data_IF_225302054031
#
_entry.id   IF_225302054031
#
_cell.length_a   1.000
_cell.length_b   1.000
_cell.length_c   1.000
_cell.angle_alpha   90.00
_cell.angle_beta   90.00
_cell.angle_gamma   90.00
#
_symmetry.space_group_name_H-M   'P 1'
#
loop_
_entity.id
_entity.type
_entity.pdbx_description
1 polymer ?
#
# COMPACT_ATOMS: atom_id res chain seq x y z
N UNK A 1 -7.15 -30.31 8.23
CA UNK A 1 -6.95 -30.62 9.41
C UNK A 1 -6.39 -29.62 10.59
N UNK A 2 -4.79 -28.85 9.96
CA UNK A 2 -4.22 -28.16 10.50
C UNK A 2 -5.03 -26.51 10.34
N UNK A 3 -6.17 -26.35 9.62
CA UNK A 3 -6.45 -25.39 9.29
C UNK A 3 -7.64 -24.70 9.53
N UNK A 4 -8.39 -25.50 10.80
CA UNK A 4 -9.95 -25.14 11.33
C UNK A 4 -10.00 -23.99 12.40
N UNK A 5 -8.48 -23.71 12.76
CA UNK A 5 -8.44 -22.77 14.31
C UNK A 5 -6.90 -22.12 13.86
N UNK A 6 -6.99 -20.61 14.79
CA UNK A 6 -5.90 -19.91 14.37
C UNK A 6 -5.08 -20.58 15.40
N UNK A 7 -4.85 -21.22 16.33
CA UNK A 7 -4.17 -21.94 17.17
C UNK A 7 -3.20 -22.77 16.34
N UNK A 8 -3.68 -23.43 15.84
CA UNK A 8 -2.74 -25.39 15.52
C UNK A 8 -1.67 -24.84 14.51
N UNK A 9 -0.66 -25.36 15.04
CA UNK A 9 0.46 -25.57 14.02
C UNK A 9 0.50 -26.69 12.57
N UNK A 10 1.12 -26.02 11.77
CA UNK A 10 0.98 -27.65 10.40
C UNK A 10 2.79 -28.25 10.93
N UNK A 11 2.70 -29.23 10.27
CA UNK A 11 4.19 -30.07 10.42
C UNK A 11 5.11 -28.99 9.66
N UNK A 12 4.87 -28.15 9.02
CA UNK A 12 5.90 -27.02 8.15
C UNK A 12 6.13 -25.82 9.18
N UNK A 13 5.75 -25.93 10.25
CA UNK A 13 5.46 -24.78 11.27
C UNK A 13 4.67 -23.55 10.73
N UNK A 14 3.78 -23.60 9.79
CA UNK A 14 3.13 -22.26 9.61
C UNK A 14 1.62 -22.48 9.96
N UNK A 15 0.95 -20.96 9.87
CA UNK A 15 -0.13 -20.55 10.74
C UNK A 15 -1.48 -20.59 9.37
N UNK A 16 -1.86 -21.43 8.89
CA UNK A 16 -2.81 -21.15 7.87
C UNK A 16 -3.63 -20.36 7.88
N UNK A 17 -4.55 -20.06 9.27
CA UNK A 17 -5.66 -19.01 9.51
C UNK A 17 -5.22 -17.65 9.02
N UNK A 18 -3.66 -17.37 9.12
CA UNK A 18 -3.14 -16.20 9.21
C UNK A 18 -2.46 -15.64 7.54
N UNK A 19 -2.21 -17.59 7.15
CA UNK A 19 -1.69 -16.86 5.53
C UNK A 19 -3.45 -16.74 4.99
N UNK A 20 -4.32 -17.31 5.33
CA UNK A 20 -5.48 -16.81 4.41
C UNK A 20 -6.14 -15.70 5.20
N UNK A 21 -5.95 -15.12 6.06
CA UNK A 21 -6.18 -13.57 6.06
C UNK A 21 -5.39 -12.71 5.55
N UNK A 22 -4.09 -13.12 5.60
CA UNK A 22 -2.93 -12.29 4.71
C UNK A 22 -3.10 -12.09 2.90
N UNK A 23 -3.70 -13.58 2.56
CA UNK A 23 -4.51 -13.78 1.15
C UNK A 23 -5.53 -12.41 1.23
N UNK A 24 -6.58 -12.39 1.83
CA UNK A 24 -7.46 -11.93 2.55
C UNK A 24 -7.38 -10.44 1.83
N UNK A 25 -5.83 -9.85 2.29
CA UNK A 25 -5.38 -8.05 2.12
C UNK A 25 -5.24 -8.41 0.51
N UNK A 26 -4.72 -9.02 -0.22
CA UNK A 26 -3.93 -8.97 -1.09
C UNK A 26 -5.11 -8.91 -2.16
N UNK A 27 -6.64 -9.46 -1.33
CA UNK A 27 -7.76 -9.24 -2.53
C UNK A 27 -8.82 -7.56 -2.52
N UNK A 28 -8.22 -7.21 -1.30
CA UNK A 28 -8.64 -6.03 -1.34
C UNK A 28 -8.13 -5.04 -2.23
N UNK A 29 -9.06 -3.79 -2.53
CA UNK A 29 -8.33 -3.05 -3.17
C UNK A 29 -6.91 -2.23 -3.13
N UNK A 30 -5.97 -1.51 -4.31
CA UNK A 30 -5.07 -1.12 -3.48
C UNK A 30 -5.05 -0.12 -2.78
N UNK A 31 -3.81 0.79 -2.49
CA UNK A 31 -3.46 1.66 -1.12
C UNK A 31 -2.50 1.49 -1.67
N UNK A 32 -1.71 2.49 -1.44
CA UNK A 32 -0.02 3.32 -1.39
C UNK A 32 0.06 4.35 0.02
N UNK A 33 0.70 3.97 0.19
CA UNK A 33 1.39 5.18 1.36
C UNK A 33 2.77 5.62 0.99
N UNK A 34 3.23 6.73 1.79
CA UNK A 34 4.83 7.30 1.22
C UNK A 34 4.45 8.51 2.30
N UNK A 35 6.07 8.50 2.52
CA UNK A 35 6.47 10.06 3.22
C UNK A 35 7.53 10.58 2.64
N UNK A 36 7.44 12.20 3.68
CA UNK A 36 8.60 12.82 3.29
C UNK A 36 9.23 13.49 4.74
N UNK A 37 10.20 14.44 4.35
CA UNK A 37 10.50 14.97 5.67
C UNK A 37 9.19 15.81 6.72
N UNK A 38 8.40 15.92 5.74
CA UNK A 38 7.49 17.00 6.01
C UNK A 38 5.55 16.55 5.91
N UNK A 39 5.59 15.61 5.46
CA UNK A 39 4.46 14.86 5.06
C UNK A 39 4.27 13.24 4.76
N UNK A 40 2.70 12.77 5.57
CA UNK A 40 2.80 11.74 4.79
C UNK A 40 1.53 11.74 3.99
N UNK A 41 1.21 10.43 3.14
CA UNK A 41 0.33 10.62 2.26
C UNK A 41 0.01 9.29 2.00
N UNK A 42 -1.79 9.19 1.73
CA UNK A 42 -2.24 8.44 1.57
C UNK A 42 -3.24 8.02 0.15
N UNK A 43 -2.89 7.30 -0.80
CA UNK A 43 -3.87 6.88 -1.76
C UNK A 43 -3.99 5.77 -1.73
N UNK A 44 -5.75 6.05 -2.66
CA UNK A 44 -6.64 4.54 -2.21
C UNK A 44 -7.39 4.40 -3.89
N UNK A 45 -7.84 3.67 -4.28
CA UNK A 45 -8.69 3.30 -4.89
C UNK A 45 -9.44 2.71 -4.76
N UNK A 46 -10.60 3.01 -4.86
CA UNK A 46 -11.90 2.67 -4.02
C UNK A 46 -12.63 1.56 -5.12
N UNK A 47 -13.36 0.68 -4.47
CA UNK A 47 -14.35 -0.12 -5.93
C UNK A 47 -15.97 0.04 -5.63
N UNK A 48 -16.42 -0.05 -6.64
CA UNK A 48 -17.94 0.06 -6.58
C UNK A 48 -18.61 -1.86 -6.98
N UNK A 49 -19.54 -1.84 -6.11
CA UNK A 49 -19.73 -3.35 -6.64
C UNK A 49 -21.09 -3.36 -7.80
N UNK A 50 -21.25 -2.42 -8.60
CA UNK A 50 -21.88 -2.11 -9.38
C UNK A 50 -22.71 -0.78 -10.02
N UNK A 51 -22.72 -0.32 -10.69
CA UNK A 51 -22.93 1.40 -11.63
C UNK A 51 -24.27 1.71 -10.28
N UNK A 52 -25.22 0.92 -9.95
CA UNK A 52 -25.91 1.35 -8.93
C UNK A 52 -25.80 1.69 -7.13
N UNK A 53 -24.27 1.51 -7.45
CA UNK A 53 -23.76 1.20 -5.68
C UNK A 53 -22.73 2.59 -5.28
N UNK A 54 -22.90 2.84 -4.35
CA UNK A 54 -21.54 3.80 -4.19
C UNK A 54 -20.16 3.28 -3.77
N UNK A 55 -19.60 3.85 -3.86
CA UNK A 55 -17.69 3.74 -3.83
C UNK A 55 -17.46 3.33 -2.10
N UNK A 56 -17.32 2.20 -1.85
CA UNK A 56 -16.83 2.26 -0.42
C UNK A 56 -15.47 2.94 -0.11
N UNK A 57 -15.80 3.54 0.58
CA UNK A 57 -14.26 4.65 1.67
C UNK A 57 -13.51 3.52 1.93
N UNK A 58 -12.55 4.20 1.65
CA UNK A 58 -10.72 3.57 2.14
C UNK A 58 -9.89 4.53 3.23
N UNK A 59 -9.84 5.33 2.86
CA UNK A 59 -9.04 6.22 3.62
C UNK A 59 -10.14 6.74 4.95
N UNK A 60 -9.63 6.67 6.20
CA UNK A 60 -10.67 6.55 7.89
C UNK A 60 -9.81 7.64 8.71
N UNK A 61 -9.86 8.41 8.65
CA UNK A 61 -9.63 9.19 9.95
C UNK A 61 -9.74 9.10 11.46
N UNK A 62 -8.39 9.15 11.87
CA UNK A 62 -8.18 8.38 13.43
C UNK A 62 -8.46 9.29 14.12
N UNK A 63 -7.75 10.12 13.86
CA UNK A 63 -7.15 11.70 14.73
C UNK A 63 -7.56 12.48 14.07
N UNK A 64 -6.69 14.22 14.52
CA UNK A 64 -6.08 15.14 13.74
C UNK A 64 -5.03 15.23 13.41
N UNK A 65 -4.24 14.09 14.13
CA UNK A 65 -3.07 13.97 13.04
C UNK A 65 -2.52 12.56 12.76
N UNK A 66 -3.77 11.60 12.49
CA UNK A 66 -3.65 10.27 12.24
C UNK A 66 -4.99 10.18 11.36
N UNK A 67 -4.49 8.96 10.05
CA UNK A 67 -5.21 8.38 9.49
C UNK A 67 -4.81 7.18 9.20
N UNK A 68 -5.91 6.45 8.39
CA UNK A 68 -5.47 4.75 8.03
C UNK A 68 -5.74 4.89 6.47
N UNK A 69 -5.58 3.71 5.76
CA UNK A 69 -6.18 2.93 4.58
C UNK A 69 -6.14 1.42 4.60
N UNK A 70 -7.13 1.00 3.88
CA UNK A 70 -7.56 -0.17 4.25
C UNK A 70 -7.04 -1.33 3.45
N UNK A 71 -6.85 -2.76 3.66
CA UNK A 71 -7.02 -3.42 2.22
C UNK A 71 -7.27 -4.81 3.21
N UNK A 72 -8.82 -5.31 2.07
CA UNK A 72 -9.06 -7.06 2.15
C UNK A 72 -10.31 -6.92 3.32
N UNK A 73 -11.17 -6.75 4.58
CA UNK A 73 -12.57 -7.00 5.28
C UNK A 73 -12.57 -5.64 5.98
N UNK A 74 -13.60 -5.10 5.16
CA UNK A 74 -13.61 -3.32 5.68
C UNK A 74 -15.02 -3.99 7.27
N UNK A 75 -15.07 -5.20 7.51
CA UNK A 75 -15.84 -5.15 8.64
C UNK A 75 -15.13 -5.08 10.04
N UNK A 76 -13.80 -5.97 9.61
CA UNK A 76 -12.72 -6.06 10.64
C UNK A 76 -11.81 -4.84 10.79
N UNK A 77 -11.89 -3.38 9.70
CA UNK A 77 -11.23 -2.33 9.45
C UNK A 77 -12.16 -1.14 10.42
N UNK A 78 -13.16 -1.66 10.39
CA UNK A 78 -14.25 -0.94 11.61
C UNK A 78 -13.69 -1.46 13.10
N UNK A 79 -13.56 -2.27 13.14
CA UNK A 79 -13.50 -2.69 14.61
C UNK A 79 -11.95 -2.18 15.03
N UNK A 80 -10.58 -2.77 13.78
CA UNK A 80 -9.82 -1.72 14.15
C UNK A 80 -9.79 -0.21 14.19
N UNK A 81 -10.30 0.08 13.45
CA UNK A 81 -10.25 2.24 13.69
C UNK A 81 -10.91 2.62 14.84
N UNK A 82 -12.38 2.00 14.89
CA UNK A 82 -12.94 2.61 16.49
C UNK A 82 -12.16 1.88 17.63
N UNK A 83 -11.52 0.70 18.01
CA UNK A 83 -10.25 0.73 18.87
C UNK A 83 -9.41 1.98 18.88
N UNK A 84 -8.85 2.50 17.86
CA UNK A 84 -7.72 3.37 17.42
C UNK A 84 -8.27 4.18 18.09
N UNK A 85 -9.91 4.73 17.47
CA UNK A 85 -10.16 6.26 17.93
C UNK A 85 -10.22 5.87 19.24
N UNK A 86 -10.20 4.94 19.78
CA UNK A 86 -10.70 5.03 21.62
C UNK A 86 -9.51 5.28 21.99
N UNK A 87 -8.14 4.55 21.65
CA UNK A 87 -7.17 5.14 22.65
C UNK A 87 -6.31 6.49 22.38
N UNK A 88 -6.81 6.80 21.02
CA UNK A 88 -6.44 8.38 20.88
C UNK A 88 -7.22 9.22 21.16
N UNK A 89 -8.53 9.20 21.61
CA UNK A 89 -9.39 9.41 23.01
C UNK A 89 -8.75 9.92 24.21
N UNK A 90 -8.31 7.91 24.33
CA UNK A 90 -8.25 8.43 26.01
C UNK A 90 -6.82 9.15 26.32
N UNK A 91 -6.02 8.64 24.76
CA UNK A 91 -4.59 9.65 25.63
C UNK A 91 -4.51 10.95 25.41
N UNK A 92 -5.66 11.54 24.90
CA UNK A 92 -5.99 13.22 25.00
C UNK A 92 -6.74 13.34 26.42
N UNK A 93 -7.60 12.66 26.61
CA UNK A 93 -8.24 12.81 28.39
C UNK A 93 -6.89 12.40 28.96
N UNK A 94 -6.55 11.75 29.38
CA UNK A 94 -5.32 11.37 30.24
C UNK A 94 -4.53 12.19 30.44
N UNK A 95 -3.51 12.21 29.30
CA UNK A 95 -2.34 13.13 29.76
C UNK A 95 -2.17 14.36 28.49
N UNK A 96 -3.54 14.60 28.00
CA UNK A 96 -3.84 16.38 27.42
C UNK A 96 -2.77 16.29 26.04
N UNK A 97 -2.71 15.22 25.35
CA UNK A 97 -1.72 15.39 24.12
C UNK A 97 -1.69 14.04 23.24
N UNK A 98 -1.68 14.20 21.95
CA UNK A 98 -2.00 13.34 21.39
C UNK A 98 -1.40 12.67 20.89
N UNK A 99 -2.02 10.65 20.45
CA UNK A 99 -1.08 9.21 20.91
C UNK A 99 0.39 9.37 19.50
N UNK A 100 1.19 8.99 20.03
CA UNK A 100 2.34 8.99 19.10
C UNK A 100 1.69 7.86 18.29
N UNK A 101 2.19 7.74 16.84
CA UNK A 101 1.66 7.14 15.81
C UNK A 101 2.44 5.51 16.51
N UNK A 102 3.73 5.16 16.66
CA UNK A 102 4.35 4.18 17.00
C UNK A 102 3.92 3.89 17.67
N UNK A 103 2.58 4.21 19.14
CA UNK A 103 2.35 3.57 19.83
C UNK A 103 1.07 2.95 19.64
N UNK A 104 0.30 3.35 18.45
CA UNK A 104 -0.98 3.29 18.50
C UNK A 104 -0.91 2.10 17.47
N UNK A 105 0.35 1.87 16.80
CA UNK A 105 0.96 0.87 15.89
C UNK A 105 0.95 -0.44 16.83
N UNK A 106 1.94 -0.40 17.88
CA UNK A 106 2.23 -1.12 18.87
C UNK A 106 1.07 -2.12 19.10
N UNK A 107 -0.03 -1.05 19.61
CA UNK A 107 -1.09 -1.52 20.37
C UNK A 107 -1.70 -2.04 19.57
N UNK A 108 -2.18 -1.97 18.16
CA UNK A 108 -2.57 -2.56 17.08
C UNK A 108 -2.05 -4.11 16.72
N UNK A 109 -0.54 -4.22 17.44
CA UNK A 109 -0.42 -5.44 16.74
C UNK A 109 -0.12 -6.24 17.60
N UNK A 110 -0.19 -5.80 19.33
CA UNK A 110 -1.03 -6.83 20.32
C UNK A 110 -2.39 -7.13 20.37
N UNK A 111 -3.06 -5.88 19.74
CA UNK A 111 -4.62 -6.93 19.66
C UNK A 111 -4.29 -7.61 18.32
N UNK A 112 -3.69 -7.63 17.53
CA UNK A 112 -4.23 -8.44 16.44
C UNK A 112 -3.39 -9.64 16.68
N UNK A 113 -2.13 -9.83 17.79
CA UNK A 113 -1.85 -11.07 17.60
C UNK A 113 -2.32 -12.18 19.13
N UNK A 114 -3.06 -11.21 19.78
CA UNK A 114 -4.09 -12.33 20.64
C UNK A 114 -4.93 -13.12 20.04
N UNK A 115 -5.69 -12.41 18.41
CA UNK A 115 -7.02 -13.07 17.88
C UNK A 115 -5.62 -14.44 17.39
N UNK A 116 -4.50 -14.31 17.07
CA UNK A 116 -3.33 -15.59 16.19
C UNK A 116 -3.05 -16.29 17.48
N UNK A 117 -3.70 -16.14 18.12
CA UNK A 117 -3.31 -17.53 19.72
C UNK A 117 -4.12 -17.95 20.47
N UNK A 118 -5.38 -17.25 20.52
CA UNK A 118 -6.64 -17.37 21.18
C UNK A 118 -7.37 -18.44 20.61
N UNK A 119 -7.99 -19.99 21.17
CA UNK A 119 -8.79 -20.68 20.64
C UNK A 119 -10.46 -19.54 20.53
N UNK A 120 -10.86 -20.14 18.69
CA UNK A 120 -11.86 -20.25 18.79
C UNK A 120 -12.23 -18.37 18.27
N UNK A 121 -11.13 -18.20 18.38
CA UNK A 121 -10.79 -16.26 17.36
C UNK A 121 -9.98 -16.37 16.43
N UNK A 122 -10.53 -15.64 15.42
CA UNK A 122 -9.53 -15.12 13.89
C UNK A 122 -8.87 -14.22 14.02
N UNK A 123 -8.00 -13.91 13.07
CA UNK A 123 -6.91 -13.34 12.70
C UNK A 123 -8.33 -12.17 11.78
N UNK A 124 -7.26 -11.11 12.32
CA UNK A 124 -8.10 -10.19 11.37
C UNK A 124 -7.91 -9.92 9.80
N UNK A 125 -9.34 -10.02 8.97
CA UNK A 125 -8.30 -10.24 7.56
C UNK A 125 -9.02 -8.84 6.66
N UNK A 126 -7.85 -8.14 7.55
CA UNK A 126 -7.11 -6.25 6.68
C UNK A 126 -5.55 -6.19 7.50
N UNK A 127 -4.89 -5.75 5.94
CA UNK A 127 -4.01 -4.55 6.26
C UNK A 127 -4.01 -3.37 5.90
N UNK A 128 -3.83 -2.64 6.72
CA UNK A 128 -3.58 -0.89 7.40
C UNK A 128 -2.64 -0.79 7.10
N UNK A 129 -2.74 0.68 5.93
CA UNK A 129 -1.63 1.67 6.04
C UNK A 129 -1.77 2.51 7.26
N UNK A 130 -0.86 2.99 7.77
CA UNK A 130 -0.99 4.14 8.71
C UNK A 130 -0.33 5.22 8.90
N UNK A 131 -0.46 6.25 8.46
CA UNK A 131 0.09 7.76 8.20
C UNK A 131 0.09 8.65 9.91
N UNK A 132 0.52 9.12 10.20
CA UNK A 132 0.49 10.32 11.63
C UNK A 132 1.62 11.20 11.20
N UNK A 133 1.55 12.00 11.75
CA UNK A 133 2.47 13.13 12.40
C UNK A 133 2.54 13.47 13.62
N UNK A 134 3.79 13.48 14.05
CA UNK A 134 3.88 13.61 15.75
C UNK A 134 5.00 14.35 15.95
N UNK A 135 5.70 14.38 16.98
CA UNK A 135 6.81 15.06 17.77
C UNK A 135 8.27 14.41 16.97
N UNK A 136 8.22 13.43 16.37
CA UNK A 136 9.31 12.99 15.79
C UNK A 136 9.33 12.93 14.11
N UNK A 137 8.03 14.16 13.83
CA UNK A 137 7.65 13.75 12.30
C UNK A 137 6.62 12.98 11.52
N UNK A 138 6.43 13.15 10.45
CA UNK A 138 6.08 12.33 9.56
C UNK A 138 5.91 10.94 9.50
N UNK A 139 4.95 9.92 9.91
CA UNK A 139 4.96 8.49 10.19
C UNK A 139 4.14 7.39 9.05
N UNK A 140 4.46 6.59 8.34
CA UNK A 140 4.06 5.33 7.65
C UNK A 140 4.40 4.13 8.24
N UNK A 141 3.36 3.55 8.57
CA UNK A 141 3.29 2.51 9.30
C UNK A 141 2.20 1.19 8.34
N UNK A 142 2.80 0.12 8.30
CA UNK A 142 1.96 -1.61 7.47
C UNK A 142 1.62 -2.07 9.19
N UNK A 143 0.61 -2.21 8.89
CA UNK A 143 -0.39 -3.30 10.18
C UNK A 143 -0.84 -4.32 9.31
N UNK A 144 0.06 -5.53 10.04
CA UNK A 144 -0.62 -6.82 8.85
C UNK A 144 -0.95 -7.90 9.86
N UNK A 145 -2.28 -8.45 9.62
CA UNK A 145 -2.99 -9.72 10.00
C UNK A 145 -1.92 -10.66 11.02
N UNK A 146 -0.90 -10.77 10.44
CA UNK A 146 -0.01 -11.85 11.47
C UNK A 146 0.30 -10.59 13.16
N UNK A 147 0.04 -9.54 13.33
CA UNK A 147 0.32 -8.94 14.21
C UNK A 147 1.69 -8.13 14.06
N UNK A 148 2.37 -8.48 12.85
CA UNK A 148 3.71 -7.57 12.67
C UNK A 148 2.93 -6.48 11.96
N UNK A 149 3.86 -5.33 12.98
CA UNK A 149 4.22 -3.38 12.01
C UNK A 149 5.38 -3.14 11.84
N UNK A 150 5.26 -2.35 10.89
CA UNK A 150 6.65 -2.14 10.20
C UNK A 150 6.52 -0.29 9.59
N UNK A 151 7.96 0.20 9.91
CA UNK A 151 7.81 1.27 9.05
C UNK A 151 8.17 1.59 8.20
N UNK A 152 7.86 2.43 7.08
CA UNK A 152 8.17 2.70 5.92
C UNK A 152 8.87 3.96 5.56
N UNK A 153 8.92 4.01 4.11
CA UNK A 153 9.18 5.57 3.38
C UNK A 153 8.10 5.40 2.69
N UNK A 154 7.81 4.26 2.01
CA UNK A 154 6.43 4.04 0.69
C UNK A 154 6.10 2.74 0.93
N UNK A 155 5.40 2.05 0.39
CA UNK A 155 4.79 0.68 1.04
C UNK A 155 2.96 0.73 0.45
N UNK A 156 3.03 0.14 -0.79
CA UNK A 156 1.76 -0.27 -1.27
C UNK A 156 1.17 -1.80 -0.55
N UNK A 157 -0.27 -2.05 -0.59
CA UNK A 157 -0.82 -2.81 -0.28
C UNK A 157 -2.60 -2.94 -0.94
N UNK A 158 -2.76 -4.40 -1.34
CA UNK A 158 -3.82 -4.91 -1.84
C UNK A 158 -3.89 -4.97 -3.10
N UNK A 159 -4.68 -5.53 -4.02
CA UNK A 159 -4.39 -5.94 -5.68
C UNK A 159 -3.30 -5.80 -6.27
N UNK A 160 -2.85 -6.55 -6.59
CA UNK A 160 -1.24 -6.29 -7.40
C UNK A 160 -0.54 -4.60 -6.84
N UNK A 161 -0.34 -4.40 -5.25
CA UNK A 161 0.42 -3.37 -4.92
C UNK A 161 1.99 -3.89 -5.65
N UNK A 162 2.17 -5.08 -5.73
CA UNK A 162 3.38 -4.98 -6.53
C UNK A 162 4.39 -4.16 -7.74
N UNK A 163 3.29 -3.83 -8.63
CA UNK A 163 3.29 -3.02 -9.64
C UNK A 163 3.67 -1.35 -8.82
N UNK A 164 3.00 -1.45 -8.01
CA UNK A 164 3.15 0.01 -7.12
C UNK A 164 4.53 -0.06 -6.09
N UNK A 165 4.79 -0.96 -5.35
CA UNK A 165 6.04 -1.29 -5.17
C UNK A 165 7.56 -1.15 -5.55
N UNK A 166 7.02 -2.03 -6.79
CA UNK A 166 8.42 -1.36 -8.02
C UNK A 166 8.58 -0.23 -8.38
N UNK A 167 7.84 0.97 -8.70
CA UNK A 167 7.83 2.02 -9.01
C UNK A 167 7.75 3.01 -7.91
N UNK A 168 7.89 2.77 -6.45
CA UNK A 168 8.34 3.34 -5.21
C UNK A 168 9.66 2.90 -4.95
N UNK A 169 9.87 1.42 -5.14
CA UNK A 169 11.40 0.92 -4.85
C UNK A 169 12.57 2.26 -5.80
N UNK A 170 12.07 2.40 -6.98
CA UNK A 170 12.93 3.19 -8.33
C UNK A 170 13.45 4.92 -7.59
N UNK A 171 11.57 5.40 -7.11
CA UNK A 171 11.99 6.82 -6.84
C UNK A 171 11.85 7.05 -5.85
N UNK A 172 12.15 6.17 -4.69
CA UNK A 172 12.07 6.38 -3.21
C UNK A 172 12.89 7.55 -2.47
N UNK A 173 14.33 7.44 -3.56
CA UNK A 173 15.11 8.75 -3.10
C UNK A 173 14.75 10.12 -3.14
N UNK A 174 13.81 10.36 -4.19
CA UNK A 174 13.12 11.70 -4.42
C UNK A 174 12.22 12.01 -3.32
N UNK A 175 11.60 11.48 -2.46
CA UNK A 175 10.32 11.36 -1.72
C UNK A 175 11.22 12.46 -0.07
N UNK A 176 12.12 12.04 0.31
CA UNK A 176 12.51 13.52 1.80
C UNK A 176 12.22 14.50 1.51
N UNK A 177 12.54 15.11 0.32
CA UNK A 177 12.51 16.74 0.29
C UNK A 177 11.25 17.06 -0.94
N UNK A 178 10.49 16.26 -1.17
CA UNK A 178 8.90 16.56 -2.24
C UNK A 178 8.37 16.96 -1.02
N UNK A 179 8.26 18.49 -1.96
CA UNK A 179 6.37 19.02 -1.52
C UNK A 179 5.68 17.68 -1.77
N UNK A 180 4.17 18.46 -1.17
CA UNK A 180 2.96 17.86 -0.40
C UNK A 180 2.37 17.30 -2.17
N UNK A 181 2.68 18.29 -2.93
CA UNK A 181 2.23 18.24 -4.40
C UNK A 181 2.69 17.10 -5.42
N UNK A 182 4.45 17.06 -5.03
CA UNK A 182 5.45 15.85 -6.04
C UNK A 182 4.99 14.75 -5.13
N UNK A 183 4.62 14.51 -3.91
CA UNK A 183 4.50 13.15 -3.22
C UNK A 183 3.07 12.79 -2.99
N UNK A 184 2.20 13.27 -3.66
CA UNK A 184 0.88 12.80 -3.98
C UNK A 184 0.94 12.12 -5.76
N UNK A 185 1.61 12.98 -6.69
CA UNK A 185 2.23 12.92 -7.76
C UNK A 185 2.69 11.65 -8.00
N UNK A 186 3.51 11.42 -7.18
CA UNK A 186 4.50 9.88 -6.86
C UNK A 186 3.65 8.46 -7.02
N UNK A 187 2.22 9.04 -5.90
CA UNK A 187 1.37 8.46 -5.16
C UNK A 187 0.62 7.79 -6.16
N UNK A 188 0.05 8.76 -7.13
CA UNK A 188 -1.06 8.78 -7.91
C UNK A 188 -0.28 7.76 -8.98
N UNK A 189 0.82 7.71 -9.65
CA UNK A 189 1.71 7.32 -10.60
C UNK A 189 1.92 5.43 -10.20
N UNK A 190 2.33 5.11 -8.66
CA UNK A 190 2.17 3.68 -8.43
C UNK A 190 0.95 3.28 -8.06
N UNK A 191 0.15 4.58 -7.54
CA UNK A 191 -1.41 4.00 -7.54
C UNK A 191 -2.17 3.37 -9.26
N UNK A 192 -1.61 4.15 -10.12
CA UNK A 192 -2.07 3.86 -11.87
C UNK A 192 -1.60 2.86 -12.27
N UNK A 193 0.00 2.38 -11.91
CA UNK A 193 0.21 0.72 -12.25
C UNK A 193 -0.37 -0.17 -11.22
N UNK A 194 -0.99 0.04 -10.48
CA UNK A 194 -2.01 -1.25 -10.01
C UNK A 194 -3.12 -1.47 -10.63
N UNK A 195 -3.88 -0.67 -11.85
CA UNK A 195 -4.90 -0.72 -12.51
C UNK A 195 -4.46 -1.66 -13.93
N UNK A 196 -5.54 -2.21 -13.95
CA UNK A 196 -5.40 -3.25 -15.41
C UNK A 196 -5.69 -2.17 -16.64
N UNK A 197 -5.11 -2.19 -17.66
CA UNK A 197 -4.76 -1.85 -19.06
C UNK A 197 -6.07 -0.61 -19.45
N UNK A 198 -7.36 -0.71 -19.28
CA UNK A 198 -8.71 -0.49 -19.76
C UNK A 198 -9.08 0.21 -18.82
N UNK A 199 -9.00 0.30 -17.32
CA UNK A 199 -8.96 1.22 -16.40
C UNK A 199 -8.40 2.31 -15.95
N UNK A 200 -8.86 3.65 -15.71
CA UNK A 200 -7.93 5.13 -15.14
C UNK A 200 -8.74 5.07 -13.95
N UNK A 201 -7.61 6.01 -13.05
CA UNK A 201 -8.13 6.59 -11.98
C UNK A 201 -9.02 7.72 -12.76
N UNK A 202 -10.30 8.19 -11.74
CA UNK A 202 -11.12 8.85 -12.04
C UNK A 202 -11.75 9.41 -10.41
N UNK A 203 -12.10 10.25 -10.49
CA UNK A 203 -12.72 11.03 -9.13
C UNK A 203 -13.50 10.53 -8.56
N UNK A 204 -14.18 9.26 -8.95
CA UNK A 204 -15.56 8.49 -8.14
C UNK A 204 -14.49 7.42 -7.96
N UNK A 205 -13.20 6.98 -8.56
CA UNK A 205 -12.64 5.99 -7.61
C UNK A 205 -11.42 6.37 -7.26
N UNK A 206 -10.83 7.83 -7.16
CA UNK A 206 -9.38 7.41 -6.32
C UNK A 206 -10.08 8.36 -5.02
N UNK A 207 -9.41 8.36 -3.97
CA UNK A 207 -9.50 8.86 -2.82
C UNK A 207 -7.95 8.86 -2.10
N UNK A 208 -7.75 10.73 -1.69
CA UNK A 208 -6.00 10.76 -1.15
C UNK A 208 -6.39 11.13 0.20
N UNK A 209 -5.51 11.24 1.05
CA UNK A 209 -5.65 11.56 2.05
C UNK A 209 -4.06 12.00 2.44
N UNK A 210 -3.34 13.07 2.95
CA UNK A 210 -2.72 13.49 3.76
C UNK A 210 -2.70 14.22 5.30
N UNK A 211 -1.61 14.21 5.72
CA UNK A 211 -1.28 14.68 6.90
C UNK A 211 0.38 15.30 7.01
N UNK A 212 0.35 16.25 7.77
CA UNK A 212 1.63 17.00 7.81
C UNK A 212 2.35 18.45 9.38
N UNK A 213 3.25 18.75 9.00
CA UNK A 213 3.86 19.96 10.22
C UNK A 213 2.78 20.22 10.46
N UNK A 214 1.55 21.56 9.97
CA UNK A 214 0.70 22.32 10.15
C UNK A 214 -0.81 21.94 9.66
N UNK A 215 -0.47 20.97 8.98
CA UNK A 215 -2.02 20.08 8.36
C UNK A 215 -2.60 18.86 8.83
N UNK A 216 -3.70 18.95 9.39
CA UNK A 216 -4.57 18.08 10.02
C UNK A 216 -4.71 17.00 9.02
N UNK A 217 -4.74 15.62 9.26
CA UNK A 217 -5.44 14.61 8.99
C UNK A 217 -6.92 15.01 7.38
N UNK A 218 -6.28 15.09 6.10
CA UNK A 218 -7.53 15.55 5.55
C UNK A 218 -7.73 14.63 4.11
N UNK A 219 -8.77 13.93 4.28
CA UNK A 219 -9.39 13.26 2.86
C UNK A 219 -9.72 14.10 2.08
N UNK A 220 -9.71 14.29 0.51
CA UNK A 220 -10.00 14.23 -0.32
C UNK A 220 -10.16 13.51 -1.33
N UNK A 221 -11.60 13.63 -2.08
CA UNK A 221 -12.83 12.83 -2.56
C UNK A 221 -13.53 13.67 -3.84
N UNK A 222 -13.86 13.16 -4.96
CA UNK A 222 -14.83 13.67 -5.73
C UNK A 222 -14.35 14.63 -6.40
N UNK A 223 -14.59 16.33 -6.04
CA UNK A 223 -14.69 17.14 -6.70
C UNK A 223 -12.68 17.63 -6.84
N UNK A 224 -12.98 17.37 -4.95
CA UNK A 224 -11.32 17.62 -4.52
C UNK A 224 -10.30 16.82 -5.35
N UNK A 225 -10.10 15.62 -6.00
CA UNK A 225 -9.03 14.99 -6.70
C UNK A 225 -8.55 15.30 -8.14
N UNK A 226 -10.00 16.25 -8.40
CA UNK A 226 -9.91 16.60 -9.78
C UNK A 226 -8.08 17.27 -10.74
N UNK A 227 -8.06 18.42 -9.53
CA UNK A 227 -6.43 18.64 -9.80
C UNK A 227 -5.33 18.04 -10.01
N UNK A 228 -5.05 17.26 -9.30
CA UNK A 228 -4.61 15.86 -8.72
C UNK A 228 -4.48 15.19 -10.25
N UNK A 229 -5.56 14.67 -10.61
CA UNK A 229 -5.61 14.04 -11.94
C UNK A 229 -5.28 14.56 -12.72
N UNK A 230 -5.87 15.86 -13.12
CA UNK A 230 -5.40 16.72 -13.96
C UNK A 230 -3.85 17.31 -14.10
N UNK A 231 -2.91 17.60 -13.38
CA UNK A 231 -1.68 17.03 -12.90
C UNK A 231 -0.81 16.01 -13.39
N UNK A 232 -1.41 14.91 -13.39
CA UNK A 232 -0.78 13.35 -13.45
C UNK A 232 -1.16 13.36 -15.54
N UNK A 233 -2.45 13.79 -15.99
CA UNK A 233 -2.57 13.69 -16.87
C UNK A 233 -1.15 14.57 -17.81
N UNK A 234 -1.39 15.97 -17.56
CA UNK A 234 -0.19 16.97 -18.40
C UNK A 234 1.27 16.92 -18.13
N UNK A 235 1.86 15.76 -17.05
CA UNK A 235 3.15 15.05 -16.78
C UNK A 235 3.24 13.70 -17.51
N UNK A 236 2.40 13.44 -17.57
CA UNK A 236 2.18 11.57 -18.28
C UNK A 236 2.13 12.16 -19.73
N UNK A 237 1.81 13.15 -20.79
CA UNK A 237 1.99 13.37 -22.04
C UNK A 237 3.49 13.31 -22.36
N UNK A 238 4.77 12.98 -21.69
CA UNK A 238 6.10 13.20 -22.19
C UNK A 238 6.58 11.87 -21.77
N UNK A 239 5.71 11.01 -21.66
CA UNK A 239 7.11 9.43 -21.39
C UNK A 239 6.28 8.32 -21.71
N UNK A 240 6.70 8.45 -22.95
CA UNK A 240 6.15 6.89 -23.88
C UNK A 240 7.35 6.31 -23.18
N UNK A 241 6.63 4.83 -22.58
CA UNK A 241 7.73 3.73 -22.60
C UNK A 241 8.98 4.13 -23.54
N UNK A 242 10.24 3.81 -22.57
CA UNK A 242 10.90 3.49 -23.52
C UNK A 242 11.68 2.26 -23.83
N UNK A 243 10.73 1.22 -23.84
CA UNK A 243 11.18 -0.27 -24.42
C UNK A 243 11.03 -0.53 -25.58
N UNK A 244 10.05 0.30 -26.44
CA UNK A 244 9.70 0.06 -27.73
C UNK A 244 10.50 0.40 -28.87
N UNK A 245 11.74 0.71 -28.65
CA UNK A 245 12.80 1.35 -29.57
C UNK A 245 14.13 0.14 -29.81
N UNK A 246 14.50 -0.95 -29.13
CA UNK A 246 15.40 -1.89 -29.54
C UNK A 246 15.01 -3.37 -29.63
N UNK A 247 14.24 -3.17 -31.17
CA UNK A 247 14.07 -4.34 -31.37
C UNK A 247 14.06 -4.11 -32.82
N UNK A 248 14.98 -3.21 -33.43
CA UNK A 248 15.16 -3.52 -35.18
C UNK A 248 16.23 -2.75 -35.56
N UNK A 249 17.24 -3.95 -35.45
CA UNK A 249 18.54 -3.65 -36.07
C UNK A 249 19.14 -5.27 -36.05
N UNK A 250 19.64 -5.83 -37.26
CA UNK A 250 19.84 -6.95 -37.64
C UNK A 250 19.67 -8.57 -37.02
N UNK A 251 19.37 -8.96 -38.03
CA UNK A 251 19.12 -10.74 -38.41
C UNK A 251 18.52 -11.02 -40.07
N UNK A 252 19.34 -10.63 -40.71
CA UNK A 252 19.04 -11.09 -42.26
C UNK A 252 20.82 -11.39 -42.51
N UNK A 253 21.17 -12.28 -43.47
CA UNK A 253 21.21 -13.50 -44.10
C UNK A 253 22.59 -14.02 -44.88
N UNK A 254 23.33 -15.09 -44.49
CA UNK A 254 23.56 -15.69 -45.69
C UNK A 254 24.57 -17.33 -44.88
N UNK A 255 24.27 -18.32 -45.90
CA UNK A 255 24.80 -19.53 -46.01
C UNK A 255 26.02 -19.75 -46.06
N UNK A 256 26.68 -20.67 -45.94
CA UNK A 256 27.54 -21.37 -47.29
C UNK A 256 29.56 -21.87 -46.68
N UNK A 257 29.07 -22.90 -46.16
CA UNK A 257 30.18 -23.97 -47.10
C UNK A 257 31.55 -24.28 -46.56
N UNK A 258 32.07 -25.46 -46.03
CA UNK A 258 32.73 -26.18 -46.27
C UNK A 258 33.94 -26.23 -45.65
N UNK A 259 34.77 -27.10 -45.20
CA UNK A 259 36.21 -27.61 -45.14
C UNK A 259 36.98 -27.12 -44.02
N UNK A 260 37.84 -28.00 -43.60
CA UNK A 260 38.44 -29.65 -43.68
C UNK A 260 39.25 -30.30 -42.25
N UNK A 261 39.58 -31.22 -42.45
CA UNK A 261 40.13 -32.36 -41.61
C UNK A 261 41.25 -32.43 -40.90
N UNK A 262 41.26 -33.41 -39.82
CA UNK A 262 42.52 -33.63 -39.17
C UNK A 262 43.69 -33.29 -38.50
N UNK A 263 44.14 -33.40 -37.39
CA UNK A 263 45.31 -34.55 -37.03
C UNK A 263 45.27 -34.37 -35.48
N UNK A 264 44.99 -35.21 -34.84
CA UNK A 264 45.78 -36.24 -33.95
C UNK A 264 46.80 -35.76 -32.78
N UNK A 265 46.21 -36.44 -31.51
CA UNK A 265 46.74 -36.96 -30.62
C UNK A 265 47.83 -36.63 -30.18
N UNK A 266 48.43 -36.52 -28.95
CA UNK A 266 48.34 -38.35 -27.58
C UNK A 266 48.31 -37.22 -25.87
N UNK A 267 48.13 -38.58 -25.02
CA UNK A 267 48.31 -38.45 -23.81
C UNK A 267 47.43 -37.73 -23.05
#
# INVERSE_FOLDING_TARGET
MYDGDSSTWSPQGRLHQVEYALEAVKQGSASVGLRSNNYAVLVAIKRSAGELASYQKKLIRVDEHMGIAIAGLTSDARVLSNYMRSEAMKSRLLYNRPLPTSRIVATLGDKAQINTQQYGRRPYGVGLLVIGYDQTGPHLFECTPTGNNFEYYAQGIGSRSQSARTYLERHFEEFSDASLQHLILHGLRALRDTLQQDKKLTKDNLSIAFVGKDEEFTVKDGEDVVEWLTYLEQEGGGGGRPDDAASATGAQATEGGEGEDAMETDE
#
